data_IF_453206401340
#
_entry.id   IF_453206401340
#
_cell.length_a   1.000
_cell.length_b   1.000
_cell.length_c   1.000
_cell.angle_alpha   90.00
_cell.angle_beta   90.00
_cell.angle_gamma   90.00
#
_symmetry.space_group_name_H-M   'P 1'
#
loop_
_entity.id
_entity.type
_entity.pdbx_description
1 polymer ?
#
# COMPACT_ATOMS: atom_id res chain seq x y z
N UNK A 1 44.31 40.05 -15.62
CA UNK A 1 44.54 38.83 -16.85
C UNK A 1 43.23 37.65 -16.24
N UNK A 2 41.98 38.38 -16.59
CA UNK A 2 40.70 37.62 -15.85
C UNK A 2 40.76 36.36 -17.10
N UNK A 3 40.67 34.56 -16.33
CA UNK A 3 39.95 33.79 -17.03
C UNK A 3 38.72 33.82 -16.85
N UNK A 4 37.90 34.09 -18.16
CA UNK A 4 36.90 33.72 -18.78
C UNK A 4 36.49 32.59 -18.59
N UNK A 5 35.92 31.86 -17.71
CA UNK A 5 35.33 30.53 -18.10
C UNK A 5 34.27 30.22 -19.26
N UNK A 6 34.29 29.92 -19.90
CA UNK A 6 33.04 29.27 -20.88
C UNK A 6 32.36 28.17 -19.91
N UNK A 7 30.79 29.07 -19.70
CA UNK A 7 29.85 27.54 -19.25
C UNK A 7 29.67 26.52 -20.79
N UNK A 8 30.01 25.67 -20.15
CA UNK A 8 29.80 24.24 -20.73
C UNK A 8 28.49 23.91 -21.36
N UNK A 9 28.05 25.02 -22.64
CA UNK A 9 26.71 24.10 -23.54
C UNK A 9 26.69 22.39 -23.22
N UNK A 10 25.91 22.13 -22.59
CA UNK A 10 25.42 20.44 -22.56
C UNK A 10 23.95 20.28 -22.10
N UNK A 11 23.42 21.84 -22.16
CA UNK A 11 21.61 21.14 -22.41
C UNK A 11 21.61 21.17 -23.75
N UNK A 12 21.88 19.71 -24.08
CA UNK A 12 21.45 18.50 -25.42
C UNK A 12 19.95 18.47 -25.09
N UNK A 13 18.93 18.72 -26.01
CA UNK A 13 17.68 18.31 -25.83
C UNK A 13 17.65 16.96 -25.54
N UNK A 14 17.28 16.54 -24.14
CA UNK A 14 17.55 14.80 -24.33
C UNK A 14 16.11 14.45 -25.31
N UNK A 15 16.66 13.70 -26.41
CA UNK A 15 15.95 12.78 -27.60
C UNK A 15 14.83 12.26 -26.83
N UNK A 16 13.35 12.33 -27.41
CA UNK A 16 12.39 11.78 -26.39
C UNK A 16 12.45 10.00 -26.76
N UNK A 17 11.99 9.66 -25.29
CA UNK A 17 12.15 8.14 -25.52
C UNK A 17 11.49 6.75 -26.14
N UNK A 18 11.49 6.24 -26.68
CA UNK A 18 11.28 5.28 -27.47
C UNK A 18 9.78 4.29 -26.45
N UNK A 19 10.33 3.96 -25.28
CA UNK A 19 9.39 3.67 -24.05
C UNK A 19 9.14 4.72 -23.52
N UNK A 20 7.48 4.40 -23.14
CA UNK A 20 6.96 5.04 -21.83
C UNK A 20 6.25 4.61 -20.91
N UNK A 21 6.65 5.12 -19.78
CA UNK A 21 6.36 4.52 -18.42
C UNK A 21 5.04 5.26 -18.26
N UNK A 22 4.02 4.10 -17.71
CA UNK A 22 2.89 4.37 -17.10
C UNK A 22 2.46 3.25 -15.93
N UNK A 23 2.23 4.28 -14.81
CA UNK A 23 2.47 4.06 -13.37
C UNK A 23 0.69 4.25 -12.78
N UNK A 24 0.08 2.97 -12.40
CA UNK A 24 -1.22 3.01 -11.95
C UNK A 24 -0.96 2.05 -10.62
N UNK A 25 -1.83 3.20 -9.23
CA UNK A 25 -1.96 2.52 -7.98
C UNK A 25 -3.42 1.36 -8.20
N UNK A 26 -3.06 0.09 -7.82
CA UNK A 26 -4.28 -0.64 -7.88
C UNK A 26 -5.01 -0.41 -6.47
N UNK A 27 -6.08 0.08 -6.92
CA UNK A 27 -6.92 0.33 -5.79
C UNK A 27 -8.02 -1.04 -5.85
N UNK A 28 -8.46 -1.23 -4.90
CA UNK A 28 -9.71 -2.13 -4.43
C UNK A 28 -11.03 -1.49 -5.06
N UNK A 29 -12.39 -1.69 -5.45
CA UNK A 29 -13.22 -1.47 -5.39
C UNK A 29 -14.25 -1.08 -4.13
N UNK A 30 -14.62 0.21 -4.37
CA UNK A 30 -15.36 1.02 -3.05
C UNK A 30 -16.96 0.58 -3.35
N UNK A 31 -18.04 0.54 -1.87
CA UNK A 31 -19.04 0.82 -2.50
C UNK A 31 -19.06 2.42 -2.10
N UNK A 32 -20.31 2.37 -3.54
CA UNK A 32 -20.44 3.81 -3.48
C UNK A 32 -22.15 4.04 -2.54
N UNK A 33 -22.13 4.63 -1.41
CA UNK A 33 -23.11 5.06 -0.83
C UNK A 33 -24.23 5.93 -1.71
N UNK A 34 -24.80 5.12 -2.94
CA UNK A 34 -25.83 6.02 -3.40
C UNK A 34 -26.76 6.12 -2.18
N UNK A 35 -27.06 8.02 -2.47
CA UNK A 35 -28.40 8.70 -1.48
C UNK A 35 -29.56 7.95 -2.77
N UNK A 36 -30.80 7.30 -2.64
CA UNK A 36 -31.70 7.10 -2.87
C UNK A 36 -32.19 8.30 -3.86
N UNK A 37 -32.44 9.03 -5.56
CA UNK A 37 -32.39 10.58 -5.84
C UNK A 37 -33.96 10.13 -6.00
N UNK A 38 -34.49 9.39 -5.38
CA UNK A 38 -36.46 9.81 -4.99
C UNK A 38 -36.17 8.89 -3.57
N UNK A 39 -37.06 9.72 -2.35
CA UNK A 39 -37.60 9.28 -1.46
C UNK A 39 -38.58 7.75 -1.74
N UNK A 40 -38.71 6.99 -1.04
CA UNK A 40 -39.46 5.85 -1.50
C UNK A 40 -41.28 6.32 -0.65
N UNK A 41 -41.66 6.47 -1.59
CA UNK A 41 -43.39 6.78 -1.83
C UNK A 41 -43.72 8.22 -1.11
N UNK A 42 -44.39 8.67 -2.26
CA UNK A 42 -45.76 8.93 -2.21
C UNK A 42 -46.68 8.22 -3.76
N UNK A 43 -46.85 6.71 -3.49
CA UNK A 43 -48.44 6.54 -3.92
C UNK A 43 -49.55 7.35 -3.29
N UNK A 44 -49.66 8.45 -4.31
CA UNK A 44 -51.58 9.10 -4.36
C UNK A 44 -51.50 9.90 -5.50
N UNK A 45 -51.95 9.79 -6.52
CA UNK A 45 -51.85 11.10 -7.69
C UNK A 45 -50.54 11.75 -7.88
N UNK A 46 -51.01 11.06 -9.21
CA UNK A 46 -51.69 12.25 -10.37
C UNK A 46 -51.22 11.11 -12.10
N UNK A 47 -52.49 11.17 -13.36
CA UNK A 47 -52.57 10.32 -14.04
C UNK A 47 -51.74 10.80 -15.15
N UNK A 48 -51.80 9.12 -16.11
CA UNK A 48 -51.56 8.84 -17.38
C UNK A 48 -50.92 9.81 -18.17
N UNK A 49 -49.78 10.12 -18.37
CA UNK A 49 -49.16 10.73 -19.36
C UNK A 49 -47.86 10.70 -19.87
N UNK A 50 -47.50 9.32 -20.43
CA UNK A 50 -46.28 8.91 -20.32
C UNK A 50 -44.88 9.67 -20.52
N UNK A 51 -44.17 9.98 -20.17
CA UNK A 51 -42.85 10.07 -20.51
C UNK A 51 -41.76 10.24 -19.68
N UNK A 52 -41.48 9.03 -18.99
CA UNK A 52 -40.13 8.88 -18.58
C UNK A 52 -39.03 9.49 -19.25
N UNK A 53 -38.26 10.47 -18.45
CA UNK A 53 -36.66 10.87 -19.39
C UNK A 53 -35.53 9.76 -19.64
N UNK A 54 -35.29 9.14 -20.84
CA UNK A 54 -34.28 8.27 -20.95
C UNK A 54 -32.87 8.31 -20.36
N UNK A 55 -32.66 7.16 -19.80
CA UNK A 55 -31.25 6.89 -19.05
C UNK A 55 -30.08 7.52 -19.93
N UNK A 56 -29.71 8.51 -19.30
CA UNK A 56 -28.30 9.14 -20.18
C UNK A 56 -27.12 8.32 -19.96
N UNK A 57 -26.55 7.79 -20.88
CA UNK A 57 -25.33 6.57 -21.03
C UNK A 57 -24.42 6.94 -19.99
N UNK A 58 -24.25 6.31 -18.70
CA UNK A 58 -23.16 6.48 -17.83
C UNK A 58 -21.50 6.57 -18.17
N UNK A 59 -21.63 6.25 -19.48
CA UNK A 59 -20.23 5.33 -19.39
C UNK A 59 -19.41 5.49 -21.03
N UNK A 60 -18.66 6.31 -21.47
CA UNK A 60 -17.55 7.34 -22.42
C UNK A 60 -16.60 5.78 -22.58
N UNK A 61 -16.70 4.75 -22.03
CA UNK A 61 -15.58 4.15 -22.00
C UNK A 61 -15.70 2.55 -22.86
N UNK A 62 -16.82 2.73 -23.70
CA UNK A 62 -17.55 1.85 -24.37
C UNK A 62 -17.71 2.89 -25.93
N UNK A 63 -16.74 2.46 -27.20
CA UNK A 63 -17.65 3.17 -28.40
C UNK A 63 -17.94 2.60 -28.73
N UNK A 64 -20.04 2.17 -29.18
CA UNK A 64 -20.56 1.52 -29.93
C UNK A 64 -19.91 0.86 -31.30
N UNK A 65 -19.40 1.82 -31.75
CA UNK A 65 -18.79 1.65 -33.20
C UNK A 65 -18.06 0.47 -33.63
N UNK A 66 -17.47 -0.28 -32.47
CA UNK A 66 -16.15 -1.59 -32.49
C UNK A 66 -17.62 -2.92 -32.43
N UNK A 67 -19.09 -2.39 -32.42
CA UNK A 67 -20.31 -3.59 -32.74
C UNK A 67 -20.90 -3.90 -34.07
N UNK A 68 -20.69 -2.82 -34.82
CA UNK A 68 -21.15 -2.40 -36.24
C UNK A 68 -20.38 -2.32 -37.68
N UNK A 69 -19.33 -3.08 -37.57
CA UNK A 69 -17.94 -3.04 -38.60
C UNK A 69 -18.18 -4.00 -39.54
N UNK A 70 -18.06 -5.57 -39.01
CA UNK A 70 -18.53 -6.74 -40.39
C UNK A 70 -19.60 -7.18 -39.54
N UNK A 71 -20.55 -7.58 -40.80
CA UNK A 71 -21.63 -8.40 -40.52
C UNK A 71 -21.01 -10.09 -40.43
N UNK A 72 -19.53 -10.62 -39.24
CA UNK A 72 -19.50 -12.25 -39.52
C UNK A 72 -19.08 -12.14 -38.18
N UNK A 73 -19.45 -13.41 -37.44
CA UNK A 73 -19.19 -13.41 -36.42
C UNK A 73 -17.48 -14.10 -36.35
N UNK A 74 -16.48 -13.42 -35.85
CA UNK A 74 -15.31 -13.51 -35.57
C UNK A 74 -14.63 -13.70 -34.44
N UNK A 75 -14.86 -14.23 -33.28
CA UNK A 75 -14.66 -13.86 -32.07
C UNK A 75 -13.57 -12.43 -31.25
N UNK A 76 -14.50 -11.63 -30.76
CA UNK A 76 -14.41 -10.31 -29.50
C UNK A 76 -13.07 -10.83 -28.64
N UNK A 77 -12.74 -9.19 -28.96
CA UNK A 77 -11.65 -9.54 -28.11
C UNK A 77 -11.83 -9.31 -26.19
N UNK A 78 -11.42 -10.49 -25.76
CA UNK A 78 -11.93 -10.82 -24.57
C UNK A 78 -11.90 -9.80 -23.44
N UNK A 79 -12.90 -8.87 -23.02
CA UNK A 79 -13.58 -8.28 -22.52
C UNK A 79 -14.98 -8.72 -22.26
N UNK A 80 -15.14 -8.85 -20.91
CA UNK A 80 -16.15 -9.71 -20.09
C UNK A 80 -17.37 -8.59 -20.01
N UNK A 81 -18.05 -8.83 -21.23
CA UNK A 81 -19.41 -7.54 -21.47
C UNK A 81 -20.43 -7.76 -19.93
N UNK A 82 -20.26 -8.97 -19.47
CA UNK A 82 -21.55 -9.42 -18.54
C UNK A 82 -21.97 -8.18 -17.21
N UNK A 83 -22.94 -7.75 -17.41
CA UNK A 83 -22.97 -6.48 -16.50
C UNK A 83 -22.76 -7.61 -14.70
N UNK A 84 -21.38 -6.72 -14.10
CA UNK A 84 -21.81 -7.48 -12.52
C UNK A 84 -22.71 -6.84 -11.94
N UNK A 85 -23.53 -7.21 -11.37
CA UNK A 85 -24.46 -7.71 -10.81
C UNK A 85 -24.67 -6.00 -9.72
N UNK A 86 -23.17 -5.58 -9.19
CA UNK A 86 -22.96 -4.68 -8.10
C UNK A 86 -22.53 -3.68 -8.94
N UNK A 87 -22.26 -3.80 -9.89
CA UNK A 87 -21.47 -2.20 -11.08
C UNK A 87 -22.32 -0.86 -10.73
N UNK A 88 -23.60 -0.89 -10.47
CA UNK A 88 -24.12 0.04 -10.06
C UNK A 88 -23.41 0.58 -8.67
N UNK A 89 -23.27 0.17 -7.69
CA UNK A 89 -22.69 0.43 -6.80
C UNK A 89 -21.27 0.25 -6.16
N UNK A 90 -20.62 0.01 -7.70
CA UNK A 90 -19.15 -0.38 -6.88
C UNK A 90 -18.76 1.03 -7.85
N UNK A 91 -17.51 2.11 -6.72
CA UNK A 91 -16.95 2.73 -7.59
C UNK A 91 -15.25 2.68 -7.97
N UNK A 92 -14.56 2.83 -8.46
CA UNK A 92 -13.03 2.75 -8.34
C UNK A 92 -13.07 4.43 -7.45
N UNK A 93 -12.12 4.04 -6.33
CA UNK A 93 -11.61 5.25 -5.63
C UNK A 93 -11.25 6.34 -6.35
N UNK A 94 -11.13 7.44 -6.28
CA UNK A 94 -10.13 8.96 -7.31
C UNK A 94 -8.77 8.09 -7.15
N UNK A 95 -8.01 8.42 -8.32
CA UNK A 95 -7.21 7.75 -9.15
C UNK A 95 -5.96 8.45 -7.69
N UNK A 96 -5.27 7.33 -6.97
CA UNK A 96 -4.21 7.87 -6.22
C UNK A 96 -4.72 8.70 -4.90
N UNK A 97 -6.11 8.31 -4.72
CA UNK A 97 -6.72 8.28 -3.09
C UNK A 97 -5.97 8.38 -1.83
N UNK A 98 -6.21 8.51 -0.74
CA UNK A 98 -5.04 8.63 0.45
C UNK A 98 -4.65 7.27 0.70
N UNK A 99 -3.32 7.57 1.12
CA UNK A 99 -2.96 6.17 1.73
C UNK A 99 -2.73 5.84 3.09
N UNK A 100 -2.50 4.75 3.22
CA UNK A 100 -2.80 4.48 5.09
C UNK A 100 -2.10 3.59 5.49
N UNK A 101 -0.83 4.23 6.64
CA UNK A 101 -0.22 3.35 7.45
C UNK A 101 -1.01 1.83 7.96
N UNK A 102 0.04 0.82 7.58
CA UNK A 102 -0.55 -0.62 7.74
C UNK A 102 -1.46 -1.11 6.21
N UNK A 103 -1.69 -0.24 5.30
CA UNK A 103 -2.05 -1.11 4.07
C UNK A 103 -0.89 -1.30 3.55
N UNK A 104 -0.95 -2.47 2.51
CA UNK A 104 -0.18 -2.58 1.13
C UNK A 104 -0.63 -1.81 0.25
N UNK A 105 0.44 -0.74 -0.07
CA UNK A 105 0.60 -0.19 -1.03
C UNK A 105 0.77 -0.84 -2.34
N UNK A 106 0.24 -1.04 -3.67
CA UNK A 106 0.11 -2.14 -4.49
C UNK A 106 0.27 -0.97 -5.94
N UNK A 107 1.08 -0.87 -6.65
CA UNK A 107 0.85 -0.45 -8.22
C UNK A 107 1.70 -1.34 -8.99
N UNK A 108 0.85 -1.31 -10.68
CA UNK A 108 1.48 -1.63 -11.60
C UNK A 108 2.24 -0.76 -12.46
N UNK A 109 2.90 -1.00 -12.81
CA UNK A 109 4.35 -0.85 -13.80
C UNK A 109 4.43 -1.01 -14.84
N UNK A 110 4.37 -0.35 -16.06
CA UNK A 110 4.10 -0.40 -17.60
C UNK A 110 4.82 0.01 -18.33
N UNK A 111 5.68 -0.33 -18.71
CA UNK A 111 6.63 -0.18 -20.05
C UNK A 111 6.52 -0.19 -21.24
N UNK A 112 5.79 0.01 -22.01
CA UNK A 112 5.26 -0.03 -23.60
C UNK A 112 6.31 0.89 -24.50
N UNK A 113 6.77 0.12 -25.21
CA UNK A 113 7.42 0.62 -26.53
C UNK A 113 6.23 1.46 -27.13
N UNK A 114 6.27 2.89 -27.68
CA UNK A 114 5.64 3.85 -28.27
C UNK A 114 6.01 3.71 -29.86
N UNK A 115 5.03 3.39 -30.27
CA UNK A 115 5.54 2.72 -32.01
C UNK A 115 5.55 4.33 -32.67
N UNK A 116 6.00 5.24 -32.50
CA UNK A 116 5.66 6.37 -33.25
C UNK A 116 6.86 6.70 -34.36
N UNK A 117 6.60 5.92 -35.16
CA UNK A 117 7.38 6.02 -36.00
C UNK A 117 6.75 5.13 -37.72
N UNK A 118 6.11 4.14 -37.01
CA UNK A 118 5.46 3.17 -38.60
C UNK A 118 3.91 3.22 -39.39
N UNK A 119 3.49 4.73 -38.92
CA UNK A 119 2.39 4.80 -39.56
C UNK A 119 2.59 6.22 -40.45
N UNK A 120 3.38 5.93 -41.24
CA UNK A 120 3.37 7.02 -43.02
C UNK A 120 1.70 6.22 -43.35
N UNK A 121 0.51 7.36 -43.12
CA UNK A 121 -0.24 6.99 -43.88
C UNK A 121 0.70 7.40 -45.22
N UNK A 122 0.51 7.11 -46.35
CA UNK A 122 0.99 6.89 -47.47
C UNK A 122 -0.39 8.56 -48.19
N UNK A 123 0.11 10.17 -47.67
CA UNK A 123 -0.45 10.86 -48.31
C UNK A 123 0.90 11.47 -48.88
N UNK A 124 0.55 11.57 -49.82
CA UNK A 124 2.25 12.18 -51.38
C UNK A 124 2.18 13.85 -50.37
N UNK A 125 3.33 13.88 -50.59
CA UNK A 125 3.85 15.50 -50.38
C UNK A 125 4.88 15.91 -49.34
N UNK A 126 5.21 15.25 -48.47
CA UNK A 126 6.66 15.79 -47.92
C UNK A 126 7.45 14.67 -47.40
N UNK A 127 8.75 15.31 -47.55
CA UNK A 127 9.98 14.59 -47.98
C UNK A 127 10.72 14.57 -46.27
N UNK A 128 9.86 13.52 -46.05
CA UNK A 128 10.31 13.46 -44.16
C UNK A 128 11.42 12.39 -44.22
N UNK A 129 12.80 12.36 -43.84
CA UNK A 129 13.78 11.57 -43.56
C UNK A 129 13.14 9.79 -43.21
N UNK A 130 13.73 9.04 -43.98
CA UNK A 130 12.96 7.18 -43.73
C UNK A 130 12.95 7.41 -42.51
N UNK A 131 11.77 6.70 -42.10
CA UNK A 131 11.29 6.24 -40.69
C UNK A 131 12.32 5.18 -40.15
N UNK A 132 13.47 5.46 -39.45
CA UNK A 132 14.48 4.71 -38.82
C UNK A 132 13.73 3.08 -37.94
N UNK A 133 13.64 2.07 -38.56
CA UNK A 133 12.96 0.96 -37.73
C UNK A 133 13.98 1.03 -36.49
N UNK A 134 13.69 1.52 -35.35
CA UNK A 134 13.59 1.22 -34.05
C UNK A 134 13.79 -0.22 -33.49
N UNK A 135 14.49 -0.69 -33.20
CA UNK A 135 13.93 -1.78 -32.04
C UNK A 135 14.60 -2.30 -30.74
N UNK A 136 13.62 -2.28 -29.83
CA UNK A 136 13.51 -1.77 -28.45
C UNK A 136 13.89 -3.68 -27.69
N UNK A 137 14.88 -3.61 -27.15
CA UNK A 137 15.73 -4.87 -26.60
C UNK A 137 16.33 -4.57 -25.10
N UNK A 138 16.15 -5.40 -24.53
CA UNK A 138 16.93 -6.02 -22.78
C UNK A 138 15.83 -5.01 -22.23
N UNK A 139 14.64 -4.82 -22.36
CA UNK A 139 14.07 -3.79 -21.12
C UNK A 139 14.03 -4.11 -19.62
N UNK A 140 13.94 -3.37 -18.93
CA UNK A 140 14.18 -3.53 -17.43
C UNK A 140 13.70 -2.67 -16.35
N UNK A 141 12.41 -2.61 -15.40
CA UNK A 141 12.53 -1.90 -14.46
C UNK A 141 12.71 -2.14 -13.30
N UNK A 142 12.82 -1.26 -12.70
CA UNK A 142 13.56 -0.78 -11.15
C UNK A 142 12.49 0.12 -10.30
N UNK A 143 11.84 -0.52 -9.49
CA UNK A 143 11.34 0.00 -8.87
C UNK A 143 12.01 -0.01 -6.76
N UNK A 144 11.91 1.35 -6.45
CA UNK A 144 12.78 2.08 -5.27
C UNK A 144 11.80 2.54 -4.75
N UNK A 145 11.58 2.13 -3.05
CA UNK A 145 10.62 3.24 -2.13
C UNK A 145 11.54 3.80 -1.17
N UNK A 146 11.40 5.10 -1.42
CA UNK A 146 11.93 6.16 -0.10
C UNK A 146 10.95 6.64 0.95
N UNK A 147 10.92 6.30 2.43
CA UNK A 147 10.38 6.19 3.20
C UNK A 147 10.41 7.91 4.25
N UNK A 148 9.59 7.97 4.59
CA UNK A 148 9.62 9.57 5.91
C UNK A 148 11.32 9.22 6.44
N UNK A 149 10.99 8.24 7.40
CA UNK A 149 11.96 7.61 8.24
C UNK A 149 13.28 7.68 7.71
N UNK A 150 13.99 7.09 6.91
CA UNK A 150 14.74 6.31 6.31
C UNK A 150 15.57 7.17 5.53
N UNK A 151 15.77 8.50 5.69
CA UNK A 151 16.34 9.61 5.23
C UNK A 151 17.37 9.27 3.82
N UNK A 152 18.87 8.71 3.38
CA UNK A 152 19.38 8.60 2.07
C UNK A 152 18.73 6.78 2.07
N UNK A 153 18.08 6.36 2.69
CA UNK A 153 18.41 4.87 2.69
C UNK A 153 17.02 4.54 1.29
N UNK A 154 17.13 3.81 0.51
CA UNK A 154 16.26 3.39 -0.75
C UNK A 154 15.78 1.77 -0.73
N UNK A 155 14.80 1.73 -0.26
CA UNK A 155 14.45 -0.06 -0.18
C UNK A 155 13.59 -0.28 -1.56
N UNK A 156 15.11 -1.07 -2.27
CA UNK A 156 14.69 -2.03 -3.56
C UNK A 156 13.69 -2.63 -3.55
N UNK A 157 12.29 -2.48 -4.27
CA UNK A 157 11.42 -3.40 -4.35
C UNK A 157 11.23 -4.48 -5.11
N UNK A 158 10.91 -5.61 -4.90
CA UNK A 158 10.68 -6.68 -5.76
C UNK A 158 9.55 -6.86 -6.33
N UNK A 159 9.78 -6.95 -7.83
CA UNK A 159 8.81 -6.79 -8.99
C UNK A 159 8.25 -7.85 -9.45
N UNK A 160 6.84 -7.98 -9.01
CA UNK A 160 6.26 -9.30 -9.45
C UNK A 160 5.69 -8.84 -10.91
N UNK A 161 6.18 -10.35 -11.85
CA UNK A 161 5.62 -10.15 -13.17
C UNK A 161 4.99 -11.74 -14.05
N UNK A 162 3.95 -11.48 -14.70
CA UNK A 162 3.32 -12.46 -15.51
C UNK A 162 4.15 -13.96 -15.43
N UNK A 163 5.07 -14.07 -15.64
CA UNK A 163 6.07 -15.60 -15.47
C UNK A 163 7.30 -15.44 -14.62
N UNK A 164 7.01 -14.47 -13.47
CA UNK A 164 8.04 -14.16 -12.67
C UNK A 164 8.10 -15.78 -11.40
N UNK A 165 9.15 -16.51 -11.91
CA UNK A 165 9.35 -17.25 -10.95
C UNK A 165 10.90 -16.85 -10.29
N UNK A 166 11.02 -16.74 -8.77
CA UNK A 166 12.32 -15.81 -8.22
C UNK A 166 13.47 -16.29 -8.65
N UNK A 167 13.96 -17.20 -10.15
CA UNK A 167 14.87 -17.19 -10.60
C UNK A 167 15.29 -16.09 -11.90
N UNK A 168 14.38 -15.88 -12.21
CA UNK A 168 13.99 -14.79 -13.51
C UNK A 168 14.77 -13.73 -13.35
N UNK A 169 14.79 -12.90 -12.25
CA UNK A 169 15.22 -11.48 -11.98
C UNK A 169 17.64 -11.77 -12.14
N UNK A 170 17.42 -12.89 -12.68
CA UNK A 170 19.32 -13.21 -13.28
C UNK A 170 18.80 -13.91 -15.05
N UNK A 171 17.42 -13.53 -15.26
CA UNK A 171 17.21 -13.60 -17.00
C UNK A 171 17.12 -12.15 -17.32
N UNK A 172 17.90 -11.97 -18.42
CA UNK A 172 18.48 -10.31 -19.04
C UNK A 172 16.75 -9.73 -18.97
N UNK A 173 17.21 -8.39 -19.86
CA UNK A 173 15.63 -7.84 -19.81
C UNK A 173 15.08 -8.64 -21.01
N UNK A 174 13.93 -7.38 -21.03
CA UNK A 174 12.70 -8.48 -21.71
C UNK A 174 12.71 -7.54 -23.39
N UNK A 175 12.77 -8.25 -24.79
CA UNK A 175 12.47 -7.50 -25.64
C UNK A 175 11.12 -7.30 -26.26
N UNK A 176 10.55 -5.89 -26.66
CA UNK A 176 9.38 -5.52 -26.53
C UNK A 176 9.14 -5.15 -28.06
N UNK A 177 8.25 -6.01 -28.39
CA UNK A 177 8.12 -5.28 -30.15
C UNK A 177 7.02 -4.22 -30.16
N UNK A 178 7.45 -3.14 -31.10
CA UNK A 178 6.01 -1.99 -31.45
C UNK A 178 5.00 -2.11 -31.05
N UNK A 179 4.75 -1.70 -29.63
CA UNK A 179 2.86 -1.77 -28.53
C UNK A 179 3.27 -2.37 -27.98
N UNK A 180 4.38 -3.88 -27.40
CA UNK A 180 4.21 -4.40 -26.83
C UNK A 180 4.69 -3.50 -25.83
N UNK A 181 3.93 -3.85 -23.84
CA UNK A 181 4.04 -3.72 -22.74
C UNK A 181 5.12 -4.57 -22.15
N UNK A 182 5.86 -4.36 -20.76
CA UNK A 182 6.39 -5.08 -20.05
C UNK A 182 5.67 -4.58 -19.00
N UNK A 183 4.60 -5.18 -18.19
CA UNK A 183 4.06 -5.13 -16.81
C UNK A 183 4.92 -5.88 -15.45
N UNK A 184 5.04 -5.14 -14.71
CA UNK A 184 5.25 -5.83 -13.32
C UNK A 184 4.43 -5.04 -12.18
N UNK A 185 4.28 -5.76 -11.27
CA UNK A 185 3.66 -5.17 -9.89
C UNK A 185 4.34 -5.24 -8.66
N UNK A 186 4.41 -3.66 -8.04
CA UNK A 186 4.85 -3.24 -6.85
C UNK A 186 3.80 -3.18 -5.72
N UNK A 187 4.56 -4.59 -4.63
CA UNK A 187 3.98 -4.71 -3.07
C UNK A 187 4.51 -3.69 -2.46
N UNK A 188 3.87 -2.66 -1.76
CA UNK A 188 4.88 -2.45 -0.53
C UNK A 188 3.73 -2.01 0.83
N UNK A 189 4.48 -2.43 1.98
CA UNK A 189 3.59 -2.07 3.36
C UNK A 189 4.32 -1.03 3.80
N UNK A 190 2.94 0.16 3.98
CA UNK A 190 3.13 1.28 4.27
C UNK A 190 3.41 1.19 5.93
N UNK A 191 4.44 1.21 6.58
CA UNK A 191 4.55 1.57 7.71
C UNK A 191 4.97 2.47 8.70
N UNK A 192 5.50 4.07 7.98
CA UNK A 192 5.18 5.20 8.45
C UNK A 192 4.45 6.28 7.83
N UNK A 193 4.17 7.10 8.32
CA UNK A 193 3.25 8.28 8.40
C UNK A 193 3.94 9.21 7.22
N UNK A 194 4.05 10.11 6.58
CA UNK A 194 4.31 11.43 5.98
C UNK A 194 4.65 11.17 4.57
N UNK A 195 4.94 11.62 3.93
CA UNK A 195 5.99 11.76 2.27
C UNK A 195 6.46 10.72 1.97
N UNK A 196 6.07 9.64 1.09
CA UNK A 196 6.71 8.36 0.41
C UNK A 196 7.17 9.09 -1.18
N UNK A 197 8.10 8.28 -1.62
CA UNK A 197 8.49 8.33 -2.85
C UNK A 197 8.82 7.13 -3.67
N UNK A 198 7.75 6.97 -4.57
CA UNK A 198 7.89 5.90 -5.62
C UNK A 198 9.12 6.34 -6.49
N UNK A 199 10.17 5.80 -6.88
CA UNK A 199 10.91 5.92 -7.67
C UNK A 199 11.06 4.64 -8.70
N UNK A 200 10.82 5.35 -10.33
CA UNK A 200 10.93 3.53 -11.08
C UNK A 200 11.72 4.50 -12.00
N UNK A 201 12.57 3.53 -12.35
CA UNK A 201 13.99 3.61 -13.24
C UNK A 201 13.64 2.66 -14.19
N UNK A 202 13.66 2.99 -15.62
CA UNK A 202 13.22 2.03 -16.86
C UNK A 202 14.67 2.40 -17.76
N UNK A 203 15.72 1.06 -17.85
CA UNK A 203 16.60 0.82 -18.81
C UNK A 203 16.17 -0.25 -19.78
N UNK A 204 16.22 0.07 -20.82
CA UNK A 204 16.63 -0.68 -22.21
C UNK A 204 17.60 -0.32 -23.36
N UNK A 205 17.81 -1.09 -24.39
CA UNK A 205 18.39 -0.79 -25.43
C UNK A 205 18.03 -0.82 -26.47
N UNK A 206 18.21 0.95 -27.12
CA UNK A 206 17.25 0.96 -28.38
C UNK A 206 18.59 0.69 -29.57
N UNK A 207 18.29 -0.16 -30.82
CA UNK A 207 18.95 -0.15 -32.18
C UNK A 207 18.08 0.15 -33.31
N UNK A 208 19.18 1.14 -33.79
CA UNK A 208 18.52 1.17 -35.14
C UNK A 208 19.52 -0.17 -35.82
N UNK A 209 19.00 0.39 -37.68
CA UNK A 209 20.47 -0.83 -38.33
C UNK A 209 21.66 -0.38 -38.24
N UNK A 210 22.15 0.80 -38.32
CA UNK A 210 23.41 0.99 -38.13
C UNK A 210 24.28 1.51 -36.73
N UNK A 211 23.51 1.29 -35.82
CA UNK A 211 23.65 2.00 -34.39
C UNK A 211 22.92 1.21 -33.09
N UNK A 212 23.09 1.02 -31.87
CA UNK A 212 22.72 0.66 -30.87
C UNK A 212 22.78 1.54 -29.65
N UNK A 213 22.22 1.95 -28.61
CA UNK A 213 22.67 2.79 -27.34
C UNK A 213 21.32 1.96 -26.05
N UNK A 214 22.30 2.01 -24.96
CA UNK A 214 21.48 1.97 -23.83
C UNK A 214 21.24 3.29 -23.50
N UNK A 215 19.90 3.34 -23.70
CA UNK A 215 18.84 4.44 -22.62
C UNK A 215 18.20 4.19 -21.17
N UNK A 216 18.47 4.69 -20.47
CA UNK A 216 17.65 5.07 -19.13
C UNK A 216 17.18 6.17 -18.89
N UNK A 217 15.68 6.35 -18.55
CA UNK A 217 15.22 7.41 -17.61
C UNK A 217 14.54 6.76 -16.14
N UNK A 218 14.40 7.93 -15.08
CA UNK A 218 13.85 7.32 -13.96
C UNK A 218 12.78 8.62 -13.76
N UNK A 219 11.97 8.13 -13.26
CA UNK A 219 10.56 9.04 -12.83
C UNK A 219 10.05 8.48 -11.55
N UNK A 220 9.92 9.73 -10.64
CA UNK A 220 9.69 9.82 -9.40
C UNK A 220 8.37 9.91 -9.31
N UNK A 221 7.38 9.39 -8.19
CA UNK A 221 6.04 9.56 -7.84
C UNK A 221 5.79 9.38 -6.54
N UNK A 222 5.22 10.59 -5.96
CA UNK A 222 5.20 11.30 -4.39
C UNK A 222 3.93 11.18 -4.23
N UNK A 223 3.48 10.24 -2.87
CA UNK A 223 2.29 10.69 -2.09
C UNK A 223 2.62 10.68 -0.85
N UNK A 224 1.32 11.08 -0.31
CA UNK A 224 1.45 11.23 1.11
C UNK A 224 0.46 9.92 1.91
N UNK A 225 1.52 9.26 3.29
CA UNK A 225 0.58 8.55 4.27
C UNK A 225 -0.18 8.77 5.35
N UNK A 226 -1.04 8.46 5.53
CA UNK A 226 -1.76 9.29 6.58
C UNK A 226 -1.75 7.37 7.74
N UNK A 227 -2.17 8.15 9.01
CA UNK A 227 -2.03 7.38 10.25
C UNK A 227 -3.55 7.07 9.19
N UNK A 228 -3.54 5.34 9.57
CA UNK A 228 -4.77 4.85 9.63
C UNK A 228 -5.47 4.43 11.33
N UNK A 229 -4.60 3.59 11.90
CA UNK A 229 -4.97 3.43 13.24
C UNK A 229 -3.87 3.77 14.20
N UNK A 230 -4.32 5.23 15.62
CA UNK A 230 -3.13 5.40 16.70
C UNK A 230 -3.67 4.55 17.59
N UNK A 231 -2.15 3.62 18.21
CA UNK A 231 -2.19 2.53 19.21
C UNK A 231 -1.36 3.20 20.53
N UNK A 232 -2.16 3.48 21.50
CA UNK A 232 -1.72 4.44 22.75
C UNK A 232 -1.41 3.17 23.90
N UNK A 233 -0.51 2.75 24.31
CA UNK A 233 0.35 1.69 25.15
C UNK A 233 0.27 2.50 26.75
N UNK A 234 -0.45 1.82 27.96
CA UNK A 234 0.18 2.12 28.96
C UNK A 234 0.29 0.84 30.16
N UNK A 235 1.70 1.03 30.32
CA UNK A 235 2.12 -0.52 31.20
C UNK A 235 2.02 0.24 32.56
N UNK A 236 1.33 -0.88 33.58
CA UNK A 236 0.89 -0.95 35.02
C UNK A 236 1.71 -1.83 35.67
N UNK A 237 2.24 -1.92 37.12
CA UNK A 237 2.25 -3.23 37.97
C UNK A 237 1.29 -3.71 38.61
N UNK A 238 1.20 -4.67 38.21
CA UNK A 238 0.24 -5.77 39.31
C UNK A 238 0.81 -6.08 40.43
N UNK A 239 0.18 -5.44 41.87
CA UNK A 239 0.77 -6.48 43.00
C UNK A 239 0.62 -7.92 43.06
N UNK A 240 1.59 -8.39 43.35
CA UNK A 240 1.80 -10.01 43.46
C UNK A 240 0.77 -10.08 44.75
N UNK A 241 -0.73 -10.07 44.29
CA UNK A 241 -1.96 -10.79 44.82
C UNK A 241 -2.28 -12.10 44.98
N UNK A 242 -1.03 -13.10 45.10
CA UNK A 242 -1.31 -14.71 45.50
C UNK A 242 0.05 -15.44 44.99
N UNK A 243 0.51 -17.11 45.43
CA UNK A 243 1.22 -17.70 45.11
C UNK A 243 2.56 -18.02 44.22
N UNK A 244 1.92 -17.40 42.83
CA UNK A 244 3.03 -17.20 41.88
C UNK A 244 4.40 -16.48 42.31
N UNK A 245 5.72 -16.83 42.16
CA UNK A 245 6.88 -16.41 42.46
C UNK A 245 7.05 -15.35 41.59
N UNK A 246 6.75 -14.81 40.56
CA UNK A 246 6.92 -13.86 39.35
C UNK A 246 6.16 -12.43 39.41
N UNK A 247 7.14 -11.13 38.58
CA UNK A 247 6.54 -10.18 38.77
C UNK A 247 5.46 -10.03 37.54
N UNK A 248 4.34 -9.30 37.82
CA UNK A 248 3.19 -9.26 37.50
C UNK A 248 2.76 -7.74 36.55
N UNK A 249 2.58 -7.26 35.45
CA UNK A 249 2.10 -6.19 35.04
C UNK A 249 0.40 -6.46 34.18
N UNK A 250 -0.33 -5.19 33.86
CA UNK A 250 -1.21 -4.95 32.94
C UNK A 250 -0.21 -4.22 31.74
N UNK A 251 -0.54 -4.63 30.76
CA UNK A 251 -0.52 -3.61 29.67
C UNK A 251 -1.75 -3.23 29.00
N UNK A 252 -2.34 -2.06 29.30
CA UNK A 252 -3.81 -1.46 28.16
C UNK A 252 -2.73 -0.91 26.99
N UNK A 253 -3.76 -1.08 26.04
CA UNK A 253 -3.40 -0.52 24.74
C UNK A 253 -4.81 0.59 24.17
N UNK A 254 -4.71 1.31 23.61
CA UNK A 254 -6.12 2.04 23.12
C UNK A 254 -5.70 2.24 21.74
N UNK A 255 -6.57 1.54 21.16
CA UNK A 255 -6.57 1.66 19.29
C UNK A 255 -8.07 2.43 19.27
N UNK A 256 -7.24 3.16 18.35
CA UNK A 256 -7.95 4.61 17.95
C UNK A 256 -7.93 4.55 16.13
N UNK A 257 -9.30 4.70 15.57
CA UNK A 257 -9.12 4.66 14.09
C UNK A 257 -9.89 5.84 13.30
N UNK A 258 -7.96 6.31 12.98
CA UNK A 258 -7.57 7.28 12.15
C UNK A 258 -8.58 7.39 10.95
N UNK A 259 -8.68 6.55 9.99
CA UNK A 259 -9.41 6.28 8.76
C UNK A 259 -10.29 7.14 8.51
N UNK A 260 -10.35 6.90 7.31
CA UNK A 260 -11.73 7.66 6.77
C UNK A 260 -13.09 6.54 6.84
N UNK A 261 -12.87 5.02 6.72
CA UNK A 261 -13.58 4.07 6.65
C UNK A 261 -13.66 3.28 7.75
N UNK A 262 -14.74 2.32 8.08
CA UNK A 262 -15.00 1.45 9.41
C UNK A 262 -14.11 0.48 8.95
N UNK A 263 -13.27 -0.32 9.96
CA UNK A 263 -12.58 -1.23 10.40
C UNK A 263 -13.11 -1.87 11.16
N UNK A 264 -12.96 -3.74 11.04
CA UNK A 264 -13.22 -4.50 12.28
C UNK A 264 -12.06 -5.07 12.78
N UNK A 265 -11.60 -4.68 14.23
CA UNK A 265 -10.69 -5.76 14.52
C UNK A 265 -9.91 -7.47 14.46
N UNK A 266 -9.35 -7.84 13.54
CA UNK A 266 -9.40 -8.99 13.53
C UNK A 266 -8.20 -9.60 14.39
N UNK A 267 -7.52 -9.04 14.56
CA UNK A 267 -6.05 -9.26 15.37
C UNK A 267 -5.41 -8.70 16.27
N UNK A 268 -5.49 -8.90 17.52
CA UNK A 268 -4.22 -8.34 18.27
C UNK A 268 -3.51 -9.12 19.50
N UNK A 269 -2.26 -8.95 19.39
CA UNK A 269 -1.39 -9.88 19.53
C UNK A 269 -0.21 -9.16 20.34
N UNK A 270 0.26 -9.78 21.17
CA UNK A 270 1.74 -9.16 22.03
C UNK A 270 2.61 -10.28 21.47
N UNK A 271 3.70 -9.68 20.64
CA UNK A 271 4.93 -11.08 20.62
C UNK A 271 6.21 -10.56 21.93
N UNK A 272 6.07 -11.51 22.38
CA UNK A 272 6.71 -11.45 23.97
C UNK A 272 8.30 -11.45 24.05
N UNK A 273 8.71 -10.75 24.20
CA UNK A 273 10.73 -10.92 24.65
C UNK A 273 10.69 -12.56 25.32
N UNK A 274 11.59 -13.17 25.49
CA UNK A 274 12.09 -14.61 26.16
C UNK A 274 11.67 -14.12 27.82
N UNK A 275 10.96 -15.30 28.22
CA UNK A 275 11.08 -15.42 29.58
C UNK A 275 9.60 -14.79 30.09
N UNK A 276 9.24 -14.20 29.39
CA UNK A 276 7.60 -13.44 29.22
C UNK A 276 6.54 -14.90 28.84
N UNK A 277 5.74 -14.53 29.80
CA UNK A 277 4.22 -15.51 29.04
C UNK A 277 2.97 -14.00 28.95
N UNK A 278 1.55 -14.56 28.67
CA UNK A 278 0.72 -13.36 28.68
C UNK A 278 -0.88 -13.95 28.95
N UNK A 279 -1.18 -13.22 29.08
CA UNK A 279 -3.09 -13.48 29.11
C UNK A 279 -3.40 -12.68 28.50
N UNK A 280 -4.28 -13.07 27.53
CA UNK A 280 -5.40 -11.89 26.79
C UNK A 280 -6.89 -11.74 27.49
N UNK A 281 -6.99 -10.71 28.01
CA UNK A 281 -7.93 -10.35 28.23
C UNK A 281 -8.93 -9.89 27.56
N UNK A 282 -8.97 -9.83 25.74
CA UNK A 282 -9.95 -9.47 24.87
C UNK A 282 -10.92 -10.06 24.82
N UNK A 283 -11.70 -9.73 23.12
CA UNK A 283 -12.67 -10.49 22.92
C UNK A 283 -12.31 -11.92 22.04
N UNK A 284 -10.94 -12.01 21.76
CA UNK A 284 -10.42 -13.41 21.38
C UNK A 284 -10.26 -14.46 22.40
N UNK A 285 -10.03 -14.20 23.54
CA UNK A 285 -10.10 -14.74 24.95
C UNK A 285 -11.65 -15.18 25.41
N UNK A 286 -12.19 -14.26 25.32
CA UNK A 286 -13.62 -14.07 26.06
C UNK A 286 -14.56 -15.13 24.67
N UNK A 287 -14.11 -15.22 23.18
CA UNK A 287 -14.91 -15.69 22.11
C UNK A 287 -15.88 -14.89 21.93
N UNK A 288 -15.72 -13.50 22.12
CA UNK A 288 -16.95 -12.28 22.00
C UNK A 288 -16.58 -11.95 20.62
N UNK A 289 -17.84 -11.06 19.93
CA UNK A 289 -17.79 -10.42 18.74
C UNK A 289 -16.76 -9.13 18.57
N UNK A 290 -16.03 -9.40 17.30
CA UNK A 290 -14.59 -8.50 16.77
C UNK A 290 -15.38 -7.34 16.85
N UNK A 291 -14.37 -6.86 17.92
CA UNK A 291 -14.81 -4.89 17.40
C UNK A 291 -15.05 -4.37 16.21
N UNK A 292 -15.78 -3.75 15.70
CA UNK A 292 -16.06 -2.80 14.50
C UNK A 292 -15.66 -1.32 14.93
N UNK A 293 -14.98 -1.00 14.51
CA UNK A 293 -14.52 0.56 14.73
C UNK A 293 -14.93 1.52 13.84
N UNK A 294 -16.10 2.67 14.11
CA UNK A 294 -15.64 3.56 12.88
C UNK A 294 -15.04 4.71 12.80
N UNK A 295 -14.57 5.67 11.80
CA UNK A 295 -13.64 6.47 12.30
C UNK A 295 -13.73 7.61 13.33
N UNK A 296 -12.75 7.46 14.15
CA UNK A 296 -12.60 8.47 15.68
C UNK A 296 -13.27 7.44 17.01
N UNK A 297 -13.90 6.35 16.65
CA UNK A 297 -13.53 5.32 17.58
C UNK A 297 -12.90 4.31 18.13
N UNK A 298 -12.90 4.47 19.24
CA UNK A 298 -11.62 3.68 19.99
C UNK A 298 -11.42 2.68 20.54
N UNK A 299 -10.98 1.32 20.83
CA UNK A 299 -11.40 0.01 21.34
C UNK A 299 -9.95 0.29 22.49
N UNK A 300 -10.41 -0.27 23.96
CA UNK A 300 -9.24 -0.85 24.73
C UNK A 300 -8.93 -2.34 24.81
N UNK A 301 -7.99 -2.34 24.45
CA UNK A 301 -7.42 -3.53 24.78
C UNK A 301 -6.76 -3.82 26.19
N UNK A 302 -6.26 -5.14 26.98
CA UNK A 302 -5.47 -5.23 28.02
C UNK A 302 -4.88 -7.05 27.80
N UNK A 303 -3.79 -7.19 28.45
CA UNK A 303 -2.78 -7.89 28.23
C UNK A 303 -2.37 -8.27 29.97
N UNK A 304 -2.22 -9.59 30.65
CA UNK A 304 -1.73 -9.71 31.66
C UNK A 304 0.06 -10.29 31.67
N UNK A 305 0.41 -9.29 31.34
CA UNK A 305 1.87 -10.12 31.24
C UNK A 305 2.56 -10.87 32.88
N UNK A 306 3.21 -11.59 32.74
CA UNK A 306 3.78 -12.58 33.59
C UNK A 306 5.20 -13.01 33.44
N UNK A 307 5.66 -13.22 34.64
CA UNK A 307 7.47 -13.68 34.63
C UNK A 307 7.50 -15.07 34.45
N UNK A 308 7.75 -15.96 33.63
CA UNK A 308 7.51 -17.45 33.26
C UNK A 308 8.77 -17.94 34.14
N UNK A 309 8.56 -18.45 35.29
CA UNK A 309 10.13 -18.71 35.90
C UNK A 309 10.23 -20.30 36.65
N UNK A 310 10.88 -20.93 35.78
CA UNK A 310 12.30 -22.02 36.67
C UNK A 310 13.36 -21.51 36.44
N UNK A 311 14.04 -21.13 35.23
CA UNK A 311 15.77 -21.15 35.34
C UNK A 311 15.78 -19.47 35.69
N UNK A 312 15.77 -18.79 37.02
CA UNK A 312 16.46 -18.03 37.28
C UNK A 312 17.02 -16.84 36.54
N UNK A 313 17.04 -16.68 35.52
CA UNK A 313 17.22 -15.99 34.43
C UNK A 313 16.06 -14.98 34.20
N UNK A 314 15.70 -14.17 35.41
CA UNK A 314 14.96 -12.60 35.10
C UNK A 314 15.00 -11.80 34.35
N UNK A 315 14.15 -11.70 33.84
CA UNK A 315 13.85 -11.10 32.06
C UNK A 315 14.95 -10.32 32.52
N UNK A 316 15.72 -10.00 31.07
CA UNK A 316 17.01 -8.93 31.01
C UNK A 316 16.74 -7.58 31.35
N UNK A 317 16.76 -7.13 31.70
CA UNK A 317 16.77 -5.58 32.15
C UNK A 317 17.74 -4.99 31.29
N UNK A 318 17.27 -4.65 30.37
CA UNK A 318 18.06 -3.39 28.90
C UNK A 318 18.10 -2.35 29.96
N UNK A 319 19.05 -2.06 30.36
CA UNK A 319 18.92 -0.37 30.73
C UNK A 319 18.26 0.33 31.87
N UNK A 320 17.67 -1.03 33.23
CA UNK A 320 16.96 -0.42 33.69
C UNK A 320 15.00 -0.30 33.28
N UNK A 321 15.11 -0.77 32.09
CA UNK A 321 13.76 -1.30 31.30
C UNK A 321 13.36 -2.57 31.55
N UNK A 322 11.93 -3.48 31.66
CA UNK A 322 11.42 -4.17 31.54
C UNK A 322 10.99 -4.50 29.97
N UNK A 323 11.60 -5.02 29.34
CA UNK A 323 11.22 -5.19 27.80
C UNK A 323 9.97 -6.26 27.39
N UNK A 324 8.35 -6.20 27.10
CA UNK A 324 7.51 -6.56 26.85
C UNK A 324 7.62 -7.64 25.82
N UNK A 325 8.18 -6.72 24.81
CA UNK A 325 7.81 -7.06 23.65
C UNK A 325 7.41 -5.97 22.59
N UNK A 326 6.22 -6.68 21.19
CA UNK A 326 6.01 -5.69 20.22
C UNK A 326 4.47 -6.03 20.03
N UNK A 327 3.71 -5.04 20.00
CA UNK A 327 2.25 -5.45 19.78
C UNK A 327 1.99 -5.32 18.68
N UNK A 328 1.47 -6.72 18.07
CA UNK A 328 0.70 -6.33 16.50
C UNK A 328 -1.02 -5.74 16.73
N UNK A 329 -1.29 -5.25 15.69
CA UNK A 329 -2.87 -4.80 15.41
C UNK A 329 -3.19 -5.43 13.91
N UNK A 330 -4.00 -5.83 13.43
CA UNK A 330 -4.63 -6.85 12.13
C UNK A 330 -6.10 -5.92 12.56
N UNK A 331 -6.31 -5.64 11.17
CA UNK A 331 -8.15 -5.43 10.75
C UNK A 331 -8.23 -5.53 9.65
N UNK A 332 -9.68 -5.58 9.33
CA UNK A 332 -10.13 -5.44 8.24
C UNK A 332 -11.24 -4.31 7.61
N UNK A 333 -10.90 -3.70 6.46
CA UNK A 333 -11.15 -2.66 6.15
C UNK A 333 -12.69 -3.04 5.19
N UNK A 334 -13.41 -2.30 4.73
CA UNK A 334 -14.26 -2.72 3.24
C UNK A 334 -13.63 -3.49 2.44
N UNK A 335 -15.34 -4.39 1.33
CA UNK A 335 -14.63 -5.16 0.72
C UNK A 335 -13.04 -6.55 0.74
N UNK A 336 -12.98 -6.30 1.95
CA UNK A 336 -12.05 -7.51 2.43
C UNK A 336 -10.92 -7.00 2.03
N UNK A 337 -10.54 -5.50 2.33
CA UNK A 337 -9.06 -4.90 2.41
C UNK A 337 -8.60 -5.43 4.27
N UNK A 338 -6.92 -5.58 3.98
CA UNK A 338 -6.32 -6.28 5.71
C UNK A 338 -5.60 -4.61 5.70
N UNK A 339 -5.49 -4.78 6.96
CA UNK A 339 -4.79 -3.76 7.37
C UNK A 339 -3.74 -4.32 8.70
N UNK A 340 -2.68 -4.03 8.72
CA UNK A 340 -1.49 -4.63 10.23
C UNK A 340 -0.89 -3.27 10.36
N UNK A 341 -0.43 -3.32 11.50
CA UNK A 341 0.23 -2.19 12.55
C UNK A 341 1.08 -2.43 13.93
N UNK A 342 2.31 -2.53 13.87
CA UNK A 342 3.32 -2.92 14.55
C UNK A 342 3.92 -2.46 15.28
N UNK A 343 3.95 -1.86 16.97
CA UNK A 343 4.40 -1.12 17.45
C UNK A 343 6.02 -1.45 17.49
N UNK A 344 6.83 -0.18 18.30
CA UNK A 344 8.37 -0.14 18.76
C UNK A 344 8.10 -1.12 19.77
N UNK A 345 9.12 -1.57 20.17
CA UNK A 345 9.54 -2.68 21.35
C UNK A 345 8.40 -1.46 22.71
N UNK A 346 7.99 -2.45 23.25
CA UNK A 346 6.84 -2.01 24.58
C UNK A 346 7.69 -2.30 26.03
N UNK A 347 7.31 -1.63 27.12
CA UNK A 347 8.71 -2.41 28.22
C UNK A 347 8.18 -1.11 29.31
N UNK A 348 8.32 -0.97 30.63
CA UNK A 348 8.44 -0.59 31.56
C UNK A 348 9.61 -0.39 32.36
N UNK A 349 9.81 0.94 32.96
CA UNK A 349 10.56 1.66 33.61
C UNK A 349 10.78 0.61 35.08
N UNK A 350 11.76 -0.03 35.66
CA UNK A 350 11.39 -1.09 36.74
C UNK A 350 11.42 0.34 38.11
N UNK A 351 10.52 0.43 38.29
CA UNK A 351 10.33 1.22 40.04
C UNK A 351 10.80 0.33 40.94
N UNK A 352 11.96 0.66 41.76
CA UNK A 352 12.07 0.08 43.03
C UNK A 352 11.74 0.72 44.27
N UNK A 353 10.79 -0.59 44.62
CA UNK A 353 10.02 0.26 45.32
C UNK A 353 10.78 0.81 46.83
N UNK A 354 10.70 2.28 47.52
CA UNK A 354 11.43 2.56 48.36
C UNK A 354 11.78 1.78 49.62
N UNK A 355 12.55 1.81 49.89
CA UNK A 355 13.58 0.73 51.14
C UNK A 355 12.86 1.08 52.46
N UNK A 356 12.42 0.38 52.67
CA UNK A 356 11.48 0.49 54.11
C UNK A 356 12.57 1.09 54.92
N UNK A 357 12.25 2.17 55.38
CA UNK A 357 13.53 2.59 56.55
C UNK A 357 13.39 1.57 57.31
N UNK A 358 14.28 1.08 57.51
CA UNK A 358 14.54 0.17 58.78
C UNK A 358 14.49 0.95 60.26
N UNK A 359 13.58 0.81 60.67
CA UNK A 359 13.10 1.72 62.08
C UNK A 359 14.21 1.03 63.03
N UNK A 360 15.23 1.13 62.89
CA UNK A 360 16.36 0.44 64.69
C UNK A 360 15.59 1.07 65.45
N UNK A 361 15.06 -0.10 66.10
CA UNK A 361 14.14 -0.05 67.77
C UNK A 361 15.75 0.09 68.19
N UNK A 362 16.36 1.21 68.70
CA UNK A 362 17.01 1.39 70.00
C UNK A 362 16.34 0.88 71.34
N UNK A 363 16.62 -0.28 71.38
CA UNK A 363 16.33 -0.91 72.72
C UNK A 363 17.77 -0.93 73.91
N UNK A 364 17.36 -0.69 75.16
CA UNK A 364 18.50 -0.39 76.02
C UNK A 364 18.73 1.13 76.55
#
# INVERSE_FOLDING_TARGET
MSHQRYPSTHDAVKEPHSVSLKVLRLSRPSLVTQFPLQPPLSATSVPSTGRRPPPIPASLAYDPRDLLRDGTLTDPPAVNPDPFILSPIVNLPPSFGSAYVGETFSCTLCASHDAFGSVVSSDEGDVSPPATHKTIRDVRIKAEMKTPGSGTVVTQLELIGPDSSPEDDKKGGVDLAPGATLQKIVNFDLKEEGNHVLAVTVSYYEATEVSGRTRTFRKLYQFICKASMIVRTKPGLLSATGTGKGRRWVLEAQLENCGEDVMQLERVVLDLAPGLGYTDCNWEASRSAKPVLRPGETEQVCFVVEEEGEDGKGVEEEEGRVVFGVLGVGWRGEMGNRGFLTTGKLGTRHVKPPASAVVKKIAA
#
